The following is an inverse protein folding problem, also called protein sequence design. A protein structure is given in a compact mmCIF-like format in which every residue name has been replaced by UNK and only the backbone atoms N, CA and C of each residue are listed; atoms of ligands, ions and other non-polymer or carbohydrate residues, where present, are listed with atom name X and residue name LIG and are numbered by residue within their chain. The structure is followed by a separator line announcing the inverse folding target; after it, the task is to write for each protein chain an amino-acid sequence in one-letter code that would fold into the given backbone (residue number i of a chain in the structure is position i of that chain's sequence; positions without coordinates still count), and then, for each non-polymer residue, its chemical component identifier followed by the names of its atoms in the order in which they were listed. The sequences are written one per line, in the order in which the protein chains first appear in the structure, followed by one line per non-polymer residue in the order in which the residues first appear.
data_IF_821089632569
#
_entry.id   IF_821089632569
#
_cell.length_a   1.000
_cell.length_b   1.000
_cell.length_c   1.000
_cell.angle_alpha   90.00
_cell.angle_beta   90.00
_cell.angle_gamma   90.00
#
_symmetry.space_group_name_H-M   'P 1'
#
loop_
_entity.id
_entity.type
_entity.pdbx_description
1 polymer ?
#
# COMPACT_ATOMS: atom_id res chain seq x y z
N UNK A 1 -23.06 -6.93 53.35
CA UNK A 1 -21.86 -7.63 53.01
C UNK A 1 -21.46 -6.92 51.69
N UNK A 2 -21.30 -5.34 51.29
CA UNK A 2 -20.66 -4.75 50.27
C UNK A 2 -19.04 -5.22 49.94
N UNK A 3 -18.85 -6.15 49.13
CA UNK A 3 -17.42 -6.35 48.68
C UNK A 3 -17.32 -5.01 47.92
N UNK A 4 -16.42 -4.33 48.47
CA UNK A 4 -15.77 -3.35 47.96
C UNK A 4 -14.69 -4.36 46.84
N UNK A 5 -15.09 -3.52 45.53
CA UNK A 5 -14.08 -4.03 44.45
C UNK A 5 -13.04 -2.90 44.41
N UNK A 6 -11.82 -2.95 44.94
CA UNK A 6 -10.51 -2.23 44.07
C UNK A 6 -10.46 -1.92 43.01
N UNK A 7 -10.58 -0.77 42.77
CA UNK A 7 -10.54 -0.54 41.18
C UNK A 7 -8.51 -0.90 40.93
N UNK A 8 -8.57 -2.31 39.85
CA UNK A 8 -7.05 -2.32 39.28
C UNK A 8 -6.83 -1.14 38.58
N UNK A 9 -5.59 -0.53 39.02
CA UNK A 9 -5.14 0.61 38.64
C UNK A 9 -3.94 0.00 37.34
N UNK A 10 -3.95 1.23 36.90
CA UNK A 10 -2.88 0.57 35.74
C UNK A 10 -1.50 0.44 36.39
N UNK A 11 -0.85 -0.08 35.17
CA UNK A 11 0.68 -0.46 35.80
C UNK A 11 1.34 0.13 35.63
N UNK A 12 1.81 1.11 36.20
CA UNK A 12 2.63 2.47 36.18
C UNK A 12 3.65 2.85 35.12
N UNK A 13 4.56 1.63 35.12
CA UNK A 13 5.53 1.59 34.30
C UNK A 13 5.65 1.52 33.21
N UNK A 14 4.41 0.85 32.99
CA UNK A 14 4.17 0.72 31.35
C UNK A 14 3.35 1.36 30.54
N UNK A 15 2.68 1.99 31.28
CA UNK A 15 1.64 3.50 30.85
C UNK A 15 3.16 4.27 30.38
N UNK A 16 3.64 4.62 31.56
CA UNK A 16 4.95 5.38 31.47
C UNK A 16 6.12 5.27 29.87
N UNK A 17 6.27 3.98 29.71
CA UNK A 17 7.15 3.57 28.78
C UNK A 17 6.21 3.90 27.24
N UNK A 18 4.77 3.43 27.41
CA UNK A 18 4.19 3.99 26.07
C UNK A 18 3.90 5.23 26.11
N UNK A 19 3.91 6.33 27.03
CA UNK A 19 4.16 7.66 26.80
C UNK A 19 4.93 7.77 26.49
N UNK A 20 6.77 7.59 27.01
CA UNK A 20 7.53 8.46 25.96
C UNK A 20 7.58 7.96 24.71
N UNK A 21 7.20 6.02 24.42
CA UNK A 21 7.18 5.97 23.15
C UNK A 21 6.33 7.02 22.43
N UNK A 22 5.07 7.12 22.94
CA UNK A 22 4.50 8.25 21.72
C UNK A 22 5.17 9.51 21.87
N UNK A 23 5.59 10.13 22.88
CA UNK A 23 6.47 11.74 22.41
C UNK A 23 7.07 11.38 21.61
N UNK A 24 7.89 10.39 21.58
CA UNK A 24 9.10 10.32 20.12
C UNK A 24 8.46 9.95 18.99
N UNK A 25 7.22 9.33 19.06
CA UNK A 25 6.91 9.38 17.78
C UNK A 25 5.95 10.25 17.35
N UNK A 26 5.36 11.54 18.48
CA UNK A 26 5.16 12.89 17.45
C UNK A 26 6.20 13.62 16.45
N UNK A 27 7.12 13.19 17.11
CA UNK A 27 8.67 14.35 16.60
C UNK A 27 9.28 13.28 15.11
N UNK A 28 8.53 12.04 15.28
CA UNK A 28 9.52 11.10 14.32
C UNK A 28 8.45 10.43 14.39
N UNK A 29 7.67 10.41 13.61
CA UNK A 29 6.53 8.95 13.05
C UNK A 29 6.90 7.94 12.40
N UNK A 30 7.90 7.93 11.92
CA UNK A 30 8.45 6.78 10.84
C UNK A 30 9.17 6.34 11.95
N UNK A 31 10.11 7.02 12.93
CA UNK A 31 10.95 6.24 13.88
C UNK A 31 11.54 4.42 13.96
N UNK A 32 10.12 4.17 13.94
CA UNK A 32 10.36 2.70 14.72
C UNK A 32 10.20 2.14 12.61
N UNK A 33 10.07 1.94 12.29
CA UNK A 33 9.92 1.98 11.13
C UNK A 33 11.40 2.05 10.17
N UNK A 34 12.00 3.25 10.44
CA UNK A 34 13.39 3.95 10.19
C UNK A 34 14.50 2.74 10.77
N UNK A 35 14.12 2.54 11.96
CA UNK A 35 15.26 1.93 12.69
C UNK A 35 14.92 0.59 12.22
N UNK A 36 13.90 0.01 12.32
CA UNK A 36 13.72 -1.22 11.42
C UNK A 36 14.19 -1.80 9.90
N UNK A 37 14.13 -0.74 9.26
CA UNK A 37 15.02 -0.41 7.48
C UNK A 37 16.26 -0.89 7.94
N UNK A 38 17.09 -0.15 8.87
CA UNK A 38 18.31 0.17 8.98
C UNK A 38 18.73 -1.14 9.71
N UNK A 39 18.11 -1.71 10.59
CA UNK A 39 18.83 -2.76 11.51
C UNK A 39 18.31 -4.17 10.47
N UNK A 40 17.71 -4.04 9.39
CA UNK A 40 16.60 -5.05 8.56
C UNK A 40 16.23 -6.50 9.24
N UNK A 41 15.19 -5.33 9.90
CA UNK A 41 14.22 -6.06 10.89
C UNK A 41 13.15 -6.52 9.86
N UNK A 42 12.93 -7.51 9.07
CA UNK A 42 11.68 -7.38 8.27
C UNK A 42 10.51 -7.91 9.09
N UNK A 43 10.55 -8.49 10.05
CA UNK A 43 9.78 -9.11 11.49
C UNK A 43 8.71 -7.81 11.56
N UNK A 44 9.36 -7.01 11.75
CA UNK A 44 9.15 -5.62 12.42
C UNK A 44 8.39 -4.86 11.35
N UNK A 45 9.19 -5.04 10.44
CA UNK A 45 8.44 -4.00 9.48
C UNK A 45 6.96 -4.89 9.09
N UNK A 46 7.47 -6.14 9.06
CA UNK A 46 5.87 -7.19 8.12
C UNK A 46 4.80 -6.91 9.76
N UNK A 47 5.05 -6.86 10.60
CA UNK A 47 4.11 -6.74 11.73
C UNK A 47 3.28 -5.77 11.50
N UNK A 48 4.38 -4.15 11.98
CA UNK A 48 3.47 -2.98 11.10
C UNK A 48 2.99 -2.84 10.33
N UNK A 49 3.15 -3.26 8.83
CA UNK A 49 2.69 -3.62 8.04
C UNK A 49 1.20 -4.18 7.52
N UNK A 50 0.87 -5.35 9.02
CA UNK A 50 -0.31 -5.64 9.19
C UNK A 50 -1.40 -4.68 9.74
N UNK A 51 -0.88 -4.04 10.17
CA UNK A 51 -1.88 -2.85 10.92
C UNK A 51 -2.77 -1.96 10.34
N UNK A 52 -2.10 -1.83 8.65
CA UNK A 52 -3.27 -1.47 7.98
C UNK A 52 -3.25 -2.41 6.40
N UNK A 53 -2.63 -3.63 6.63
CA UNK A 53 -3.08 -4.39 5.40
C UNK A 53 -3.80 -5.13 6.42
N UNK A 54 -4.36 -5.83 8.02
CA UNK A 54 -5.17 -6.04 8.44
C UNK A 54 -5.29 -7.98 8.25
N UNK A 55 -4.14 -8.29 7.89
CA UNK A 55 -3.77 -9.34 8.20
C UNK A 55 -2.12 -9.29 7.68
N UNK A 56 -1.52 -10.92 7.59
CA UNK A 56 -0.18 -11.38 7.17
C UNK A 56 -0.23 -12.40 5.73
N UNK A 57 0.33 -12.31 5.00
CA UNK A 57 0.22 -13.01 3.85
C UNK A 57 1.41 -12.65 2.89
N UNK A 58 2.02 -13.98 2.15
CA UNK A 58 2.79 -13.97 1.52
C UNK A 58 3.30 -12.48 0.50
N UNK A 59 2.32 -11.86 -0.37
CA UNK A 59 1.78 -10.73 -0.75
C UNK A 59 2.68 -9.51 -0.10
N UNK A 60 2.24 -9.05 0.96
CA UNK A 60 2.54 -8.15 1.96
C UNK A 60 4.08 -8.14 2.59
N UNK A 61 4.49 -9.77 2.46
CA UNK A 61 5.94 -9.85 3.26
C UNK A 61 6.69 -9.98 1.69
N UNK A 62 6.58 -9.96 0.38
CA UNK A 62 7.37 -9.63 -0.67
C UNK A 62 7.34 -7.60 -0.52
N UNK A 63 6.80 -7.40 -0.57
CA UNK A 63 6.27 -6.00 -0.55
C UNK A 63 7.58 -5.28 0.64
N UNK A 64 7.08 -5.90 1.74
CA UNK A 64 8.27 -5.27 3.30
C UNK A 64 9.62 -5.62 2.74
N UNK A 65 9.81 -7.03 2.02
CA UNK A 65 11.04 -7.47 1.46
C UNK A 65 11.73 -6.50 0.58
N UNK A 66 11.22 -6.41 -0.81
CA UNK A 66 11.25 -5.41 -1.66
C UNK A 66 11.48 -3.67 -1.48
N UNK A 67 11.22 -3.72 -0.07
CA UNK A 67 11.20 -2.36 0.39
C UNK A 67 12.47 -1.95 1.79
N UNK A 68 12.74 -2.73 2.42
CA UNK A 68 13.85 -2.71 3.27
C UNK A 68 14.96 -2.78 1.67
N UNK A 69 15.10 -3.86 1.44
CA UNK A 69 16.38 -4.27 0.14
C UNK A 69 16.33 -3.22 -0.62
N UNK A 70 15.04 -2.43 -1.36
CA UNK A 70 15.32 -1.40 -2.17
C UNK A 70 16.00 -0.05 -1.69
N UNK A 71 15.43 0.01 -0.43
CA UNK A 71 15.64 1.45 -0.02
C UNK A 71 16.94 1.49 0.76
N UNK A 72 17.59 0.36 1.17
CA UNK A 72 19.31 0.34 1.34
C UNK A 72 20.06 0.34 0.31
N UNK A 73 19.76 -0.31 -0.44
CA UNK A 73 20.72 -0.04 -2.21
C UNK A 73 20.15 1.57 -2.59
N UNK A 74 19.21 2.27 -2.42
CA UNK A 74 19.11 3.17 -3.17
C UNK A 74 19.77 4.10 -2.19
N UNK A 75 20.42 3.89 -0.39
CA UNK A 75 21.08 4.38 0.26
C UNK A 75 20.14 5.33 1.49
N UNK A 76 21.53 5.47 2.27
CA UNK A 76 20.37 5.77 3.73
C UNK A 76 19.84 7.03 3.57
N UNK A 77 19.61 7.93 2.64
CA UNK A 77 18.83 9.19 2.65
C UNK A 77 17.85 8.55 2.28
N UNK A 78 17.32 7.23 1.19
CA UNK A 78 16.22 6.96 1.43
C UNK A 78 15.17 6.44 2.51
N UNK A 79 15.74 6.09 3.52
CA UNK A 79 15.30 5.19 4.59
C UNK A 79 14.42 6.62 5.25
N UNK A 80 14.76 7.44 5.34
CA UNK A 80 14.07 9.03 5.63
C UNK A 80 13.24 9.56 4.36
N UNK A 81 11.98 9.01 4.75
CA UNK A 81 10.54 9.87 4.10
C UNK A 81 10.33 11.11 4.74
N UNK A 82 10.44 11.94 3.92
CA UNK A 82 10.17 13.39 4.76
C UNK A 82 8.82 13.24 4.76
N UNK A 83 7.83 12.33 3.98
CA UNK A 83 6.25 12.19 4.08
C UNK A 83 5.73 13.21 2.87
N UNK A 84 7.05 13.77 1.89
CA UNK A 84 6.72 14.36 0.72
C UNK A 84 7.24 13.57 -0.65
N UNK A 85 7.33 14.54 -2.05
CA UNK A 85 7.48 13.70 -2.74
C UNK A 85 8.85 13.72 -3.15
N UNK A 86 10.07 13.43 -2.03
CA UNK A 86 10.96 13.56 -2.31
C UNK A 86 11.64 12.75 -2.71
N UNK A 87 11.12 11.21 -1.90
CA UNK A 87 11.14 10.24 -1.71
C UNK A 87 10.08 9.34 -2.95
N UNK A 88 10.39 8.79 -4.40
CA UNK A 88 9.21 8.22 -4.98
C UNK A 88 9.20 6.57 -4.80
N UNK A 89 8.02 6.46 -4.80
CA UNK A 89 7.86 4.63 -4.90
C UNK A 89 6.98 4.72 -6.26
N UNK A 90 7.48 3.54 -7.64
CA UNK A 90 6.55 3.77 -8.51
C UNK A 90 6.47 1.79 -8.00
N UNK A 91 5.07 2.00 -8.00
CA UNK A 91 4.49 0.57 -7.71
C UNK A 91 3.99 0.01 -8.85
N UNK A 92 4.56 -1.21 -9.49
CA UNK A 92 3.44 -1.95 -10.86
C UNK A 92 2.33 -2.78 -10.11
N UNK A 93 1.60 -3.03 -9.48
CA UNK A 93 0.72 -3.92 -9.11
C UNK A 93 -0.12 -3.10 -8.10
N UNK A 94 -1.54 -3.74 -8.27
CA UNK A 94 -2.98 -3.58 -6.95
C UNK A 94 -2.88 -4.64 -6.60
N UNK A 95 -2.18 -4.60 -5.43
CA UNK A 95 -2.19 -6.45 -4.63
C UNK A 95 -1.63 -5.59 -3.29
N UNK A 96 -1.53 -7.06 -2.14
CA UNK A 96 -1.11 -6.73 -1.10
C UNK A 96 0.86 -6.04 -1.07
N UNK A 97 1.28 -6.43 -1.95
CA UNK A 97 2.95 -5.99 -2.12
C UNK A 97 2.67 -4.50 -1.74
N UNK A 98 1.73 -3.79 -2.87
CA UNK A 98 1.70 -2.24 -2.44
C UNK A 98 1.63 -2.02 -1.34
N UNK A 99 0.91 -2.71 -0.37
CA UNK A 99 0.68 -2.43 0.95
C UNK A 99 2.01 -2.02 2.07
N UNK A 100 2.64 -3.07 1.21
CA UNK A 100 4.29 -3.31 2.09
C UNK A 100 5.10 -2.08 1.74
N UNK A 101 5.19 -2.07 0.31
CA UNK A 101 5.44 -0.87 -0.40
C UNK A 101 5.21 0.52 0.50
N UNK A 102 4.00 0.81 0.36
CA UNK A 102 3.42 2.28 1.33
C UNK A 102 3.64 1.99 2.78
N UNK A 103 3.79 1.04 3.24
CA UNK A 103 4.21 1.11 4.87
C UNK A 103 5.33 1.27 5.20
N UNK A 104 6.67 0.64 4.42
CA UNK A 104 7.50 0.51 4.73
C UNK A 104 8.94 1.65 4.28
N UNK A 105 8.19 2.31 3.11
CA UNK A 105 8.49 3.21 2.42
C UNK A 105 8.19 4.57 2.94
N UNK A 106 7.64 4.44 2.96
CA UNK A 106 6.25 5.95 3.54
C UNK A 106 6.07 6.65 2.36
N UNK A 107 6.56 6.05 0.94
CA UNK A 107 5.58 6.68 -0.20
C UNK A 107 3.75 6.02 -0.05
N UNK A 108 3.22 6.99 -0.24
CA UNK A 108 1.75 6.87 0.17
C UNK A 108 0.76 7.54 -1.04
N UNK A 109 -0.40 7.07 -1.61
CA UNK A 109 -1.25 7.97 -2.55
C UNK A 109 -1.31 9.12 -2.05
N UNK A 110 -1.89 9.34 -0.37
CA UNK A 110 -2.05 10.86 0.43
C UNK A 110 -0.85 11.87 0.05
N UNK A 111 0.27 11.01 0.30
CA UNK A 111 1.61 12.57 0.26
C UNK A 111 2.13 12.25 -1.44
N UNK A 112 1.40 12.25 -2.61
CA UNK A 112 1.60 12.04 -3.60
C UNK A 112 3.31 11.57 -4.46
N UNK A 113 4.14 10.49 -2.61
CA UNK A 113 4.86 9.98 -3.22
C UNK A 113 5.09 8.41 -4.23
N UNK A 114 3.63 8.26 -4.10
CA UNK A 114 3.26 6.88 -4.29
C UNK A 114 2.86 7.02 -6.10
N UNK A 115 3.42 6.51 -7.02
CA UNK A 115 2.88 6.22 -8.60
C UNK A 115 2.62 4.97 -8.57
N UNK A 116 1.35 4.64 -8.79
CA UNK A 116 0.54 3.16 -9.08
C UNK A 116 0.88 3.17 -10.88
N UNK A 117 1.40 2.01 -11.44
CA UNK A 117 1.11 1.75 -12.94
C UNK A 117 1.32 1.03 -12.92
N UNK A 118 -0.53 0.57 -13.44
CA UNK A 118 -1.25 -0.93 -13.74
C UNK A 118 -0.80 -1.86 -14.26
N UNK A 119 0.17 -2.26 -14.02
CA UNK A 119 1.12 -3.39 -15.49
C UNK A 119 0.91 -4.68 -14.78
N UNK A 120 0.51 -4.85 -13.42
CA UNK A 120 0.77 -6.29 -13.22
C UNK A 120 1.74 -7.06 -12.78
N UNK A 121 2.68 -6.07 -12.54
CA UNK A 121 4.24 -6.63 -12.56
C UNK A 121 4.28 -6.70 -10.69
N UNK A 122 5.14 -7.33 -9.98
CA UNK A 122 5.15 -7.86 -8.86
C UNK A 122 6.70 -6.96 -8.71
N UNK A 123 6.67 -5.52 -9.09
CA UNK A 123 7.76 -4.92 -8.84
C UNK A 123 7.65 -3.30 -7.67
N UNK A 124 8.27 -2.75 -7.64
CA UNK A 124 8.69 -1.21 -7.28
C UNK A 124 9.99 -0.62 -7.89
N UNK A 125 10.04 0.46 -8.13
CA UNK A 125 11.02 1.58 -8.04
C UNK A 125 10.84 2.35 -7.34
N UNK A 126 12.41 2.67 -6.45
CA UNK A 126 12.60 3.45 -5.67
C UNK A 126 13.35 4.78 -6.16
N UNK A 127 13.22 5.91 -6.01
CA UNK A 127 13.50 7.01 -7.18
C UNK A 127 14.18 8.29 -5.82
N UNK A 128 14.46 8.81 -5.89
CA UNK A 128 15.09 10.10 -5.27
C UNK A 128 14.65 11.41 -6.54
N UNK A 129 14.14 12.50 -6.21
CA UNK A 129 13.65 13.67 -7.20
C UNK A 129 15.23 14.11 -7.01
N UNK A 130 15.29 14.23 -8.64
CA UNK A 130 16.60 15.48 -9.00
C UNK A 130 18.07 14.37 -9.39
N UNK A 131 18.20 12.85 -8.53
CA UNK A 131 18.69 12.27 -9.01
C UNK A 131 18.60 11.37 -10.33
N UNK A 132 19.52 11.28 -11.18
CA UNK A 132 19.79 10.59 -12.13
C UNK A 132 19.01 9.22 -12.30
N UNK A 133 19.23 7.98 -10.92
CA UNK A 133 19.08 6.75 -10.87
C UNK A 133 18.44 6.38 -9.89
N UNK A 134 17.88 5.18 -9.91
CA UNK A 134 16.92 4.78 -9.14
C UNK A 134 16.89 3.11 -9.35
N UNK A 135 16.57 2.43 -8.00
CA UNK A 135 16.51 1.37 -7.75
C UNK A 135 15.30 0.40 -7.95
N UNK A 136 15.48 -0.24 -8.94
CA UNK A 136 14.09 -1.31 -9.60
C UNK A 136 14.21 -2.86 -8.59
N UNK A 137 13.38 -3.38 -7.64
CA UNK A 137 13.30 -4.38 -7.38
C UNK A 137 11.90 -5.11 -7.92
N UNK A 138 12.49 -6.38 -8.15
CA UNK A 138 11.26 -7.13 -9.03
C UNK A 138 11.37 -8.60 -8.03
N UNK A 139 9.90 -9.24 -8.30
CA UNK A 139 9.86 -10.90 -7.17
C UNK A 139 10.35 -11.88 -8.39
N UNK A 140 10.74 -12.74 -8.30
CA UNK A 140 11.41 -13.61 -9.29
C UNK A 140 10.10 -15.07 -9.51
N UNK A 141 9.78 -15.51 -10.43
CA UNK A 141 8.71 -16.26 -10.55
C UNK A 141 8.53 -17.16 -10.17
N UNK A 142 9.50 -17.99 -9.47
CA UNK A 142 9.84 -19.18 -8.59
C UNK A 142 9.21 -18.56 -7.40
N UNK A 143 9.36 -17.52 -7.02
CA UNK A 143 8.56 -17.46 -5.54
C UNK A 143 7.39 -17.91 -5.11
N UNK A 144 7.34 -18.64 -6.20
CA UNK A 144 5.49 -19.65 -5.82
C UNK A 144 5.91 -20.35 -5.18
N UNK A 145 7.00 -21.59 -5.59
CA UNK A 145 7.32 -22.84 -4.97
C UNK A 145 8.02 -22.52 -3.85
N UNK A 146 8.88 -21.24 -3.03
CA UNK A 146 9.15 -21.19 -2.01
C UNK A 146 7.82 -21.22 -1.18
N UNK A 147 6.74 -20.32 -1.34
CA UNK A 147 5.68 -20.23 -0.50
C UNK A 147 4.92 -21.90 -0.33
N UNK A 148 4.95 -22.52 -1.47
CA UNK A 148 4.33 -23.97 -1.23
C UNK A 148 5.42 -24.67 -0.12
N UNK A 149 6.67 -25.13 -0.44
CA UNK A 149 7.20 -25.25 0.26
C UNK A 149 7.38 -25.16 2.00
N UNK A 150 7.31 -23.53 2.00
CA UNK A 150 7.19 -23.24 3.50
C UNK A 150 5.57 -23.42 4.28
N UNK A 151 4.95 -23.31 3.16
CA UNK A 151 3.00 -23.52 3.30
C UNK A 151 2.30 -24.16 2.06
N UNK A 152 2.32 -25.63 2.32
CA UNK A 152 1.66 -26.40 1.43
C UNK A 152 0.39 -26.21 0.70
N UNK A 153 -0.67 -25.97 2.45
CA UNK A 153 -1.89 -25.81 2.28
C UNK A 153 -2.32 -24.51 1.15
N UNK A 154 -1.07 -23.25 1.59
CA UNK A 154 -1.73 -22.18 1.11
C UNK A 154 -2.23 -22.07 -0.07
N UNK A 155 -1.38 -22.52 -1.37
CA UNK A 155 -2.49 -22.45 -2.23
C UNK A 155 -3.61 -22.73 -2.97
N UNK A 156 -3.99 -24.34 -2.14
CA UNK A 156 -5.55 -25.11 -2.13
C UNK A 156 -6.19 -24.09 -1.45
N UNK A 157 -5.73 -23.58 0.03
CA UNK A 157 -6.87 -22.36 0.63
C UNK A 157 -7.23 -21.44 -0.05
N UNK A 158 -5.79 -20.64 -0.83
CA UNK A 158 -6.41 -19.25 -1.73
C UNK A 158 -7.44 -19.65 -2.77
N UNK A 159 -6.97 -20.88 -3.33
CA UNK A 159 -8.40 -21.25 -4.25
C UNK A 159 -9.97 -21.31 -3.67
N UNK A 160 -9.77 -22.05 -2.73
CA UNK A 160 -11.16 -22.27 -2.05
C UNK A 160 -11.59 -20.78 -1.23
N UNK A 161 -10.69 -20.18 -0.94
CA UNK A 161 -11.52 -19.09 0.28
C UNK A 161 -11.48 -17.91 -0.99
N UNK A 162 -10.46 -17.47 -2.29
CA UNK A 162 -10.86 -15.87 -2.45
C UNK A 162 -10.99 -16.59 -3.69
N UNK A 163 -10.14 -17.54 -4.44
CA UNK A 163 -10.74 -17.44 -6.02
C UNK A 163 -12.13 -17.62 -6.10
N UNK A 164 -12.81 -18.72 -5.36
CA UNK A 164 -13.94 -19.43 -5.44
C UNK A 164 -14.85 -19.13 -4.59
N UNK A 165 -14.50 -18.49 -3.47
CA UNK A 165 -15.22 -18.05 -2.45
C UNK A 165 -16.35 -19.04 -1.35
N UNK A 166 -16.05 -19.77 -1.73
CA UNK A 166 -16.82 -21.43 -1.18
C UNK A 166 -15.85 -21.65 -0.44
N UNK A 167 -15.15 -21.00 0.53
CA UNK A 167 -14.64 -21.05 2.24
C UNK A 167 -16.01 -21.16 3.36
N UNK A 168 -15.64 -21.36 4.53
CA UNK A 168 -16.65 -21.20 5.99
C UNK A 168 -15.63 -20.79 6.61
N UNK A 169 -16.06 -19.84 8.14
CA UNK A 169 -15.26 -19.77 8.82
C UNK A 169 -13.76 -20.60 9.05
N UNK A 170 -13.89 -21.66 8.89
CA UNK A 170 -12.54 -23.04 9.17
C UNK A 170 -11.98 -22.11 8.24
N UNK A 171 -12.42 -22.92 7.26
CA UNK A 171 -11.15 -21.97 5.85
C UNK A 171 -10.89 -20.89 6.17
N UNK A 172 -10.98 -19.83 6.63
CA UNK A 172 -10.91 -18.47 6.53
C UNK A 172 -9.80 -18.44 7.95
N UNK A 173 -10.24 -19.19 9.16
CA UNK A 173 -9.28 -19.29 9.80
C UNK A 173 -8.07 -20.01 9.68
N UNK A 174 -7.92 -20.81 8.84
CA UNK A 174 -7.13 -21.97 8.30
C UNK A 174 -5.98 -21.07 7.30
N UNK A 175 -6.79 -20.35 6.65
CA UNK A 175 -6.37 -19.39 5.40
C UNK A 175 -5.87 -18.37 5.97
N UNK A 176 -5.66 -17.82 7.27
CA UNK A 176 -5.22 -16.80 7.88
C UNK A 176 -4.06 -16.82 8.56
N UNK A 177 -3.90 -18.16 9.17
CA UNK A 177 -2.93 -19.10 9.98
C UNK A 177 -1.73 -19.55 9.12
N UNK A 178 -2.27 -20.10 7.90
CA UNK A 178 -1.06 -20.55 6.83
C UNK A 178 -0.78 -19.32 5.97
N UNK A 179 -1.48 -18.61 5.72
CA UNK A 179 -0.92 -17.28 5.26
C UNK A 179 0.04 -16.25 5.97
N UNK A 180 -0.32 -16.56 7.28
CA UNK A 180 0.90 -16.36 8.51
C UNK A 180 2.02 -16.38 8.91
N UNK A 181 2.06 -17.88 8.99
CA UNK A 181 2.97 -18.60 8.68
C UNK A 181 4.07 -18.74 6.95
N UNK A 182 3.26 -18.91 6.16
CA UNK A 182 4.14 -18.47 4.92
C UNK A 182 4.92 -17.04 5.22
N UNK A 183 4.23 -15.97 5.31
CA UNK A 183 4.75 -15.01 5.22
C UNK A 183 5.93 -14.76 5.87
N UNK A 184 6.08 -15.18 7.33
CA UNK A 184 6.95 -15.35 8.36
C UNK A 184 8.38 -16.03 7.66
N UNK A 185 7.82 -17.39 7.03
CA UNK A 185 8.99 -18.21 6.47
C UNK A 185 9.27 -17.03 5.72
N UNK A 186 8.56 -16.52 4.69
CA UNK A 186 9.23 -16.20 3.20
C UNK A 186 10.85 -14.98 3.44
N UNK A 187 9.66 -14.33 4.44
CA UNK A 187 11.25 -13.12 5.24
C UNK A 187 12.41 -13.39 5.95
N UNK A 188 12.92 -14.44 6.05
CA UNK A 188 13.84 -15.63 6.43
C UNK A 188 14.24 -15.86 5.04
N UNK A 189 14.32 -16.44 3.76
CA UNK A 189 14.70 -16.29 3.09
C UNK A 189 15.60 -15.58 2.37
N UNK A 190 16.81 -16.06 1.43
CA UNK A 190 17.78 -15.07 0.69
C UNK A 190 16.85 -13.79 0.31
N UNK A 191 17.69 -12.69 -0.15
CA UNK A 191 16.96 -12.00 -1.07
C UNK A 191 17.36 -12.53 -2.01
N UNK A 192 17.98 -13.24 -2.98
CA UNK A 192 18.70 -13.09 -4.37
C UNK A 192 18.06 -14.69 -4.64
N UNK A 193 16.92 -15.63 -3.71
CA UNK A 193 16.38 -16.38 -4.35
C UNK A 193 15.03 -16.21 -4.51
N UNK A 194 14.60 -14.44 -4.16
CA UNK A 194 13.29 -14.13 -3.96
C UNK A 194 12.92 -12.93 -5.35
N UNK A 195 13.86 -12.23 -5.61
CA UNK A 195 14.21 -11.05 -5.94
C UNK A 195 15.39 -10.93 -7.16
N UNK A 196 15.34 -10.10 -7.67
CA UNK A 196 16.08 -9.22 -8.47
C UNK A 196 16.30 -7.81 -8.50
N UNK A 197 17.62 -7.19 -8.21
CA UNK A 197 17.51 -5.80 -8.15
C UNK A 197 18.46 -5.01 -8.85
N UNK A 198 18.10 -4.30 -9.62
CA UNK A 198 18.45 -3.53 -10.97
C UNK A 198 18.30 -2.11 -10.49
N UNK A 199 19.89 -1.12 -11.26
CA UNK A 199 19.60 0.52 -11.11
C UNK A 199 19.35 0.78 -12.50
N UNK A 200 18.44 1.47 -12.18
CA UNK A 200 17.52 1.77 -13.50
C UNK A 200 17.58 4.18 -13.52
N UNK A 201 17.25 4.37 -14.91
CA UNK A 201 16.91 6.12 -14.99
C UNK A 201 15.48 5.72 -14.62
N UNK A 202 14.82 6.35 -13.48
CA UNK A 202 13.29 6.47 -13.26
C UNK A 202 12.87 7.49 -14.34
N UNK A 203 11.51 6.83 -14.44
CA UNK A 203 10.05 7.82 -15.40
C UNK A 203 9.26 8.41 -14.09
N UNK A 204 9.44 9.43 -14.16
CA UNK A 204 8.86 10.16 -12.31
C UNK A 204 8.05 11.23 -13.00
N UNK A 205 6.21 11.31 -12.95
CA UNK A 205 5.79 12.79 -12.71
C UNK A 205 6.20 13.83 -12.64
N UNK A 206 5.75 14.96 -12.85
CA UNK A 206 6.06 16.15 -12.42
C UNK A 206 5.65 16.20 -10.80
N UNK A 207 5.88 17.24 -10.04
CA UNK A 207 4.97 17.43 -8.47
C UNK A 207 3.68 17.60 -8.79
N UNK A 208 3.07 17.38 -7.90
CA UNK A 208 1.19 17.24 -7.64
C UNK A 208 0.79 18.52 -7.63
N UNK A 209 -0.03 19.01 -8.50
CA UNK A 209 -0.66 20.10 -8.91
C UNK A 209 -1.21 20.79 -7.46
N UNK A 210 -0.71 22.29 -7.10
CA UNK A 210 -1.82 22.32 -5.51
C UNK A 210 -3.13 23.10 -6.58
N UNK A 211 -4.45 22.39 -6.46
CA UNK A 211 -5.29 22.96 -6.75
C UNK A 211 -6.10 23.68 -5.83
N UNK A 212 -6.74 25.00 -6.25
CA UNK A 212 -7.95 25.34 -4.91
C UNK A 212 -8.82 25.11 -4.79
N UNK A 213 -9.94 25.64 -3.86
CA UNK A 213 -10.74 24.56 -3.04
C UNK A 213 -11.75 25.50 -3.69
N UNK A 214 -12.96 24.90 -4.75
CA UNK A 214 -13.98 25.68 -5.14
C UNK A 214 -15.06 25.38 -4.43
N UNK A 215 -16.70 26.27 -4.25
CA UNK A 215 -18.00 25.17 -3.38
C UNK A 215 -18.75 25.00 -4.95
N UNK A 216 -19.06 23.90 -4.82
CA UNK A 216 -20.21 23.50 -6.34
C UNK A 216 -21.55 23.88 -6.21
N UNK A 217 -22.11 24.84 -6.80
CA UNK A 217 -23.77 25.39 -6.54
C UNK A 217 -24.34 24.11 -6.47
N UNK A 218 -24.62 23.19 -7.24
CA UNK A 218 -24.99 22.25 -6.90
C UNK A 218 -25.66 20.93 -5.54
N UNK A 219 -24.16 21.09 -5.43
CA UNK A 219 -24.35 20.34 -3.90
C UNK A 219 -24.13 21.45 -2.26
N UNK A 220 -23.23 21.71 -2.75
CA UNK A 220 -22.80 23.42 -1.76
C UNK A 220 -21.25 22.66 -1.03
N UNK A 221 -20.66 21.33 -1.80
CA UNK A 221 -19.06 21.09 -0.88
C UNK A 221 -18.33 21.61 -1.92
N UNK A 222 -17.37 21.39 -0.73
CA UNK A 222 -15.83 22.34 -1.46
C UNK A 222 -15.09 20.94 -2.16
N UNK A 223 -15.15 21.32 -3.44
CA UNK A 223 -14.38 20.78 -4.62
C UNK A 223 -13.18 21.19 -5.15
N UNK A 224 -12.23 20.45 -5.10
CA UNK A 224 -10.86 20.65 -5.45
C UNK A 224 -11.09 21.01 -6.87
N UNK A 225 -10.47 22.48 -7.46
CA UNK A 225 -10.67 22.92 -8.92
C UNK A 225 -10.53 21.98 -9.91
N UNK A 226 -9.48 21.12 -9.94
CA UNK A 226 -9.44 20.27 -11.12
C UNK A 226 -10.50 19.17 -11.27
N UNK A 227 -11.27 19.04 -10.54
CA UNK A 227 -12.75 18.35 -10.09
C UNK A 227 -14.03 18.84 -10.63
N UNK A 228 -13.85 20.01 -11.27
CA UNK A 228 -15.65 20.64 -11.84
C UNK A 228 -15.42 21.51 -13.52
N UNK A 229 -16.20 21.10 -13.69
CA UNK A 229 -16.71 21.22 -14.94
C UNK A 229 -16.05 23.05 -15.50
N UNK A 230 -14.92 22.88 -16.26
CA UNK A 230 -14.33 24.03 -16.63
C UNK A 230 -15.49 24.89 -17.74
N UNK A 231 -15.46 24.29 -18.55
CA UNK A 231 -16.32 24.62 -19.76
C UNK A 231 -17.99 24.01 -20.21
N UNK A 232 -18.65 24.93 -20.90
CA UNK A 232 -19.81 24.35 -21.57
C UNK A 232 -21.35 23.71 -20.57
N UNK A 233 -21.95 23.48 -20.90
CA UNK A 233 -22.97 22.91 -19.80
C UNK A 233 -22.55 22.12 -18.39
N UNK A 234 -23.10 22.68 -17.63
CA UNK A 234 -22.54 21.99 -16.13
C UNK A 234 -21.08 22.95 -16.07
N UNK A 235 -20.55 23.67 -16.24
CA UNK A 235 -19.54 24.67 -15.79
C UNK A 235 -19.67 25.20 -14.65
N UNK A 236 -18.92 24.85 -13.58
CA UNK A 236 -18.84 25.19 -12.04
C UNK A 236 -19.32 24.25 -11.17
N UNK A 237 -19.88 23.38 -11.41
CA UNK A 237 -20.66 22.06 -11.19
C UNK A 237 -19.51 20.93 -11.01
N UNK A 238 -19.29 20.03 -9.70
CA UNK A 238 -18.25 19.30 -9.57
C UNK A 238 -18.55 18.06 -10.89
N UNK A 239 -17.97 16.77 -11.02
CA UNK A 239 -18.24 15.98 -11.76
C UNK A 239 -19.87 14.99 -11.91
N UNK A 240 -19.92 15.11 -10.18
CA UNK A 240 -20.93 14.29 -9.59
C UNK A 240 -22.33 14.77 -10.22
N UNK A 241 -22.48 16.17 -9.80
CA UNK A 241 -23.90 17.29 -10.14
C UNK A 241 -23.52 17.02 -11.59
N UNK A 242 -22.81 17.52 -12.45
CA UNK A 242 -22.62 17.82 -13.83
C UNK A 242 -23.10 16.13 -14.52
N UNK A 243 -23.55 14.87 -13.94
CA UNK A 243 -23.06 13.95 -14.49
C UNK A 243 -22.04 13.34 -15.59
N UNK A 244 -20.86 13.87 -15.40
CA UNK A 244 -19.59 13.72 -16.13
C UNK A 244 -18.91 12.32 -15.31
N UNK A 245 -18.62 11.70 -16.33
CA UNK A 245 -17.40 10.85 -15.97
C UNK A 245 -16.33 11.23 -15.34
N UNK A 246 -15.82 10.13 -14.30
CA UNK A 246 -14.45 10.26 -13.03
C UNK A 246 -13.50 8.69 -13.41
N UNK A 247 -12.31 9.16 -12.76
CA UNK A 247 -12.01 7.76 -12.72
C UNK A 247 -11.79 7.09 -11.16
N UNK A 248 -11.51 5.56 -11.11
CA UNK A 248 -12.08 5.13 -9.73
C UNK A 248 -10.82 3.55 -10.22
N UNK A 249 -10.64 3.48 -8.63
CA UNK A 249 -9.88 2.82 -8.37
C UNK A 249 -10.48 1.54 -8.08
N UNK A 250 -10.10 0.03 -8.36
CA UNK A 250 -11.28 -1.19 -8.34
C UNK A 250 -10.32 -2.32 -7.99
N UNK A 251 -11.16 -3.71 -8.04
CA UNK A 251 -9.71 -4.74 -7.32
C UNK A 251 -9.20 -4.86 -9.14
N UNK A 252 -9.70 -4.46 -10.35
CA UNK A 252 -9.65 -4.70 -11.71
C UNK A 252 -8.73 -3.76 -12.34
N UNK A 253 -8.50 -2.36 -11.38
CA UNK A 253 -7.35 -1.45 -11.51
C UNK A 253 -8.31 0.03 -12.13
N UNK A 254 -7.50 0.81 -12.91
CA UNK A 254 -8.35 2.48 -12.24
C UNK A 254 -9.69 2.73 -13.94
N UNK A 255 -10.35 2.15 -13.67
CA UNK A 255 -11.59 2.74 -14.79
C UNK A 255 -12.20 4.04 -14.92
N UNK A 256 -13.00 4.48 -15.66
CA UNK A 256 -13.56 5.45 -16.18
C UNK A 256 -15.04 5.00 -16.01
N UNK A 257 -15.65 6.09 -15.00
CA UNK A 257 -17.64 5.25 -14.63
C UNK A 257 -17.79 6.40 -14.68
N UNK A 258 -19.41 6.70 -14.92
CA UNK A 258 -20.48 8.22 -14.57
C UNK A 258 -20.37 8.62 -16.00
N UNK A 259 -19.76 8.12 -16.92
CA UNK A 259 -20.66 8.49 -18.07
C UNK A 259 -22.05 7.40 -18.26
N UNK A 260 -23.06 8.36 -18.96
CA UNK A 260 -24.38 8.07 -19.19
C UNK A 260 -23.74 7.17 -20.36
N UNK A 261 -24.05 6.25 -20.56
CA UNK A 261 -23.69 5.86 -21.95
C UNK A 261 -24.64 6.15 -23.14
N UNK A 262 -24.06 6.23 -23.86
CA UNK A 262 -25.05 6.68 -25.04
C UNK A 262 -25.80 5.34 -25.79
N UNK A 263 -27.33 6.00 -26.18
CA UNK A 263 -27.99 4.39 -26.51
C UNK A 263 -27.47 3.82 -27.62
N UNK A 264 -26.48 4.64 -28.30
CA UNK A 264 -25.85 3.56 -30.04
C UNK A 264 -24.97 3.21 -29.29
N UNK A 265 -24.30 2.11 -28.52
CA UNK A 265 -23.32 1.32 -27.94
C UNK A 265 -23.64 -0.28 -27.85
N UNK A 266 -25.11 -0.28 -27.87
CA UNK A 266 -26.16 -1.46 -27.90
C UNK A 266 -26.24 -2.54 -29.14
N UNK A 267 -26.02 -1.87 -30.08
CA UNK A 267 -26.17 -2.74 -31.67
C UNK A 267 -24.91 -3.53 -32.07
N UNK A 268 -23.98 -3.97 -31.49
CA UNK A 268 -23.32 -4.78 -32.38
C UNK A 268 -22.62 -6.32 -30.77
N UNK A 269 -23.45 -7.10 -30.23
CA UNK A 269 -23.23 -7.93 -29.86
C UNK A 269 -24.47 -8.97 -30.21
N UNK A 270 -24.61 -9.45 -30.87
CA UNK A 270 -25.04 -10.41 -31.40
C UNK A 270 -23.82 -11.96 -32.04
#
# INVERSE_FOLDING_TARGET
MMRSKKPLGPNSDLDAAEFERMERLKENPRGEFIQAIRDEDLARCLVKTAEIHGHFCPGSALGVMASVYGLNRLGLASIYSDGMENLMAVVEINACFADGVQAVSGCTLGNNALVYRDLGRLAVTFAIRGRDTGVRVRVLPDFRDKVAEAAPEFYPLLEKVIKDRAGDENDAAAFREVGRAAAFALIRLPFEELFAIEEVRPDLPDYAPIAESVICPGCGEMIMASKVVAEGEGRGLCFSCAGKGFRQLEGRGIVETGRRRSPSSMENQI
#
